data_IF_658320018026
#
_entry.id   IF_658320018026
#
_cell.length_a   1.000
_cell.length_b   1.000
_cell.length_c   1.000
_cell.angle_alpha   90.00
_cell.angle_beta   90.00
_cell.angle_gamma   90.00
#
_symmetry.space_group_name_H-M   'P 1'
#
loop_
_entity.id
_entity.type
_entity.pdbx_description
1 polymer ?
#
# COMPACT_ATOMS: atom_id res chain seq x y z
N UNK A 1 17.79 82.17 -11.16
CA UNK A 1 18.73 81.14 -11.85
C UNK A 1 17.86 79.99 -10.92
N UNK A 2 17.00 78.93 -11.92
CA UNK A 2 16.37 78.16 -11.17
C UNK A 2 16.86 76.53 -11.63
N UNK A 3 17.38 75.60 -11.24
CA UNK A 3 17.83 74.49 -11.62
C UNK A 3 17.19 73.68 -10.93
N UNK A 4 16.28 72.81 -12.00
CA UNK A 4 15.54 71.95 -12.36
C UNK A 4 15.92 70.27 -11.85
N UNK A 5 15.83 69.65 -11.28
CA UNK A 5 16.26 68.54 -10.84
C UNK A 5 15.28 67.36 -11.53
N UNK A 6 15.47 66.85 -12.24
CA UNK A 6 14.77 65.48 -13.18
C UNK A 6 14.82 64.83 -11.93
N UNK A 7 13.63 64.09 -11.32
CA UNK A 7 13.91 62.62 -10.53
C UNK A 7 13.45 61.53 -11.89
N UNK A 8 14.52 60.66 -11.55
CA UNK A 8 14.31 59.20 -12.86
C UNK A 8 12.66 58.42 -12.29
N UNK A 9 12.25 58.21 -13.28
CA UNK A 9 11.51 57.27 -13.51
C UNK A 9 11.29 55.86 -13.30
N UNK A 10 10.69 55.68 -12.02
CA UNK A 10 11.33 53.98 -11.65
C UNK A 10 10.95 53.16 -12.32
N UNK A 11 11.31 52.09 -12.82
CA UNK A 11 11.02 50.44 -13.32
C UNK A 11 10.06 50.19 -12.36
N UNK A 12 8.94 50.00 -13.13
CA UNK A 12 7.17 49.14 -12.67
C UNK A 12 8.11 47.76 -13.02
N UNK A 13 8.49 47.16 -12.26
CA UNK A 13 8.37 45.78 -12.31
C UNK A 13 7.02 44.84 -12.48
N UNK A 14 6.60 44.50 -13.95
CA UNK A 14 5.17 44.08 -13.98
C UNK A 14 5.56 42.54 -13.50
N UNK A 15 5.06 42.16 -12.55
CA UNK A 15 4.57 40.42 -12.12
C UNK A 15 3.72 40.51 -13.08
N UNK A 16 4.08 39.23 -14.31
CA UNK A 16 3.12 39.18 -14.48
C UNK A 16 2.48 37.66 -13.68
N UNK A 17 1.40 37.96 -13.35
CA UNK A 17 1.17 36.94 -12.24
C UNK A 17 1.07 35.44 -13.37
N UNK A 18 1.49 34.30 -13.19
CA UNK A 18 1.19 33.15 -13.70
C UNK A 18 -0.15 32.84 -13.70
N UNK A 19 -0.71 31.93 -14.25
CA UNK A 19 -2.66 32.32 -14.35
C UNK A 19 -2.29 31.12 -13.11
N UNK A 20 -3.01 30.94 -12.36
CA UNK A 20 -3.30 30.22 -11.34
C UNK A 20 -4.19 28.59 -12.19
N UNK A 21 -2.97 28.07 -12.64
CA UNK A 21 -3.99 26.53 -13.18
C UNK A 21 -4.53 25.85 -11.76
N UNK A 22 -5.83 25.94 -12.32
CA UNK A 22 -6.88 25.04 -10.76
C UNK A 22 -5.88 24.14 -10.10
N UNK A 23 -5.05 24.52 -9.11
CA UNK A 23 -5.01 22.88 -7.99
C UNK A 23 -6.41 22.59 -7.61
N UNK A 24 -6.74 21.73 -8.60
CA UNK A 24 -7.94 20.51 -8.56
C UNK A 24 -7.32 19.64 -7.52
N UNK A 25 -8.15 20.55 -6.16
CA UNK A 25 -7.64 19.52 -4.72
C UNK A 25 -8.73 18.03 -4.93
N UNK A 26 -7.59 17.09 -5.26
CA UNK A 26 -7.89 15.81 -5.75
C UNK A 26 -8.52 15.33 -4.07
N UNK A 27 -9.71 15.17 -4.45
CA UNK A 27 -10.58 15.19 -3.00
C UNK A 27 -10.41 13.51 -2.28
N UNK A 28 -9.87 13.05 -1.31
CA UNK A 28 -9.75 11.60 -0.84
C UNK A 28 -10.77 10.65 -1.21
N UNK A 29 -10.29 9.64 -1.96
CA UNK A 29 -10.70 8.76 -2.31
C UNK A 29 -12.55 8.10 -1.31
N UNK A 30 -13.53 8.38 -2.24
CA UNK A 30 -14.44 6.92 -1.54
C UNK A 30 -14.82 5.93 -1.71
N UNK A 31 -13.66 5.20 -2.42
CA UNK A 31 -13.40 4.13 -3.04
C UNK A 31 -12.25 3.90 -3.84
N UNK A 32 -11.61 2.87 -3.27
CA UNK A 32 -10.20 2.55 -3.74
C UNK A 32 -10.74 1.24 -5.20
N UNK A 33 -11.24 2.23 -6.35
CA UNK A 33 -11.55 1.47 -7.58
C UNK A 33 -10.29 1.07 -7.96
N UNK A 34 -9.95 -0.27 -8.73
CA UNK A 34 -8.75 -0.78 -9.44
C UNK A 34 -8.65 0.34 -10.56
N UNK A 35 -7.52 0.70 -10.63
CA UNK A 35 -6.94 1.93 -11.82
C UNK A 35 -7.24 1.40 -13.00
N UNK A 36 -7.30 0.18 -13.29
CA UNK A 36 -7.76 -0.59 -14.74
C UNK A 36 -8.59 -1.32 -14.34
N UNK A 37 -9.76 -1.62 -15.14
CA UNK A 37 -11.01 -2.91 -15.47
C UNK A 37 -10.05 -4.12 -15.23
N UNK A 38 -9.37 -3.97 -15.85
CA UNK A 38 -8.66 -5.59 -16.18
C UNK A 38 -7.93 -5.89 -14.94
N UNK A 39 -7.45 -5.51 -14.01
CA UNK A 39 -6.79 -5.70 -12.38
C UNK A 39 -7.82 -7.06 -11.80
N UNK A 40 -9.32 -6.52 -11.91
CA UNK A 40 -10.46 -7.79 -11.37
C UNK A 40 -10.59 -8.47 -12.29
N UNK A 41 -11.00 -8.31 -14.01
CA UNK A 41 -10.89 -9.23 -14.59
C UNK A 41 -9.57 -10.76 -14.69
N UNK A 42 -8.50 -10.10 -14.02
CA UNK A 42 -7.14 -11.14 -14.22
C UNK A 42 -7.24 -11.72 -12.52
N UNK A 43 -7.79 -11.40 -11.87
CA UNK A 43 -8.37 -12.01 -10.77
C UNK A 43 -9.33 -13.31 -10.79
N UNK A 44 -10.32 -13.30 -11.94
CA UNK A 44 -10.94 -13.99 -12.01
C UNK A 44 -9.76 -15.41 -13.16
N UNK A 45 -9.03 -14.61 -13.97
CA UNK A 45 -8.22 -16.08 -14.63
C UNK A 45 -7.33 -16.66 -13.63
N UNK A 46 -6.87 -16.16 -12.46
CA UNK A 46 -5.28 -16.57 -11.58
C UNK A 46 -7.07 -17.67 -10.83
N UNK A 47 -8.17 -17.38 -10.42
CA UNK A 47 -8.84 -18.21 -9.96
C UNK A 47 -9.00 -19.36 -10.54
N UNK A 48 -9.42 -19.30 -12.32
CA UNK A 48 -9.43 -20.44 -13.05
C UNK A 48 -7.90 -21.24 -13.41
N UNK A 49 -7.37 -20.36 -13.36
CA UNK A 49 -5.68 -20.91 -13.94
C UNK A 49 -5.32 -22.30 -12.28
N UNK A 50 -5.72 -21.46 -11.49
CA UNK A 50 -5.31 -22.20 -10.06
C UNK A 50 -6.29 -23.37 -9.30
N UNK A 51 -7.61 -23.71 -10.00
CA UNK A 51 -8.71 -23.90 -9.84
C UNK A 51 -9.33 -23.70 -8.10
N UNK A 52 -9.52 -22.20 -8.07
CA UNK A 52 -10.12 -21.89 -6.93
C UNK A 52 -11.55 -21.44 -6.95
N UNK A 53 -12.43 -21.22 -5.99
CA UNK A 53 -13.55 -20.98 -5.95
C UNK A 53 -13.89 -19.95 -5.30
N UNK A 54 -14.79 -18.65 -6.50
CA UNK A 54 -14.89 -17.59 -5.71
C UNK A 54 -15.80 -17.06 -4.62
N UNK A 55 -16.53 -18.06 -4.51
CA UNK A 55 -17.43 -18.06 -2.72
C UNK A 55 -16.45 -18.45 -1.64
N UNK A 56 -15.41 -18.89 -1.79
CA UNK A 56 -14.56 -19.15 -0.49
C UNK A 56 -13.48 -17.82 -0.27
N UNK A 57 -13.37 -16.99 -1.38
CA UNK A 57 -12.78 -15.22 -0.95
C UNK A 57 -13.77 -14.78 -0.75
N UNK A 58 -15.45 -14.54 -1.21
CA UNK A 58 -16.62 -14.08 -0.48
C UNK A 58 -16.46 -14.36 0.73
N UNK A 59 -16.52 -15.69 1.20
CA UNK A 59 -17.14 -15.97 2.66
C UNK A 59 -16.20 -15.56 3.33
N UNK A 60 -14.35 -15.44 3.14
CA UNK A 60 -13.67 -15.00 3.61
C UNK A 60 -13.89 -13.91 4.21
N UNK A 61 -13.59 -12.79 2.94
CA UNK A 61 -14.49 -11.15 3.10
C UNK A 61 -15.67 -10.68 3.60
N UNK A 62 -16.82 -10.98 3.83
CA UNK A 62 -18.24 -11.15 4.82
C UNK A 62 -17.73 -11.37 5.83
N UNK A 63 -16.77 -12.75 6.50
CA UNK A 63 -16.54 -12.75 7.85
C UNK A 63 -15.55 -12.01 8.32
N UNK A 64 -14.33 -11.35 7.41
CA UNK A 64 -13.58 -10.48 7.70
C UNK A 64 -14.58 -9.19 8.26
N UNK A 65 -15.40 -8.63 7.57
CA UNK A 65 -15.71 -7.10 7.37
C UNK A 65 -17.27 -7.46 8.89
N UNK A 66 -17.65 -8.77 8.98
CA UNK A 66 -18.53 -8.89 10.20
C UNK A 66 -17.41 -8.73 11.46
N UNK A 67 -16.10 -9.22 11.79
CA UNK A 67 -15.54 -9.70 12.43
C UNK A 67 -15.14 -7.57 13.40
N UNK A 68 -14.62 -7.04 11.88
CA UNK A 68 -14.52 -5.79 12.41
C UNK A 68 -15.12 -5.10 12.49
N UNK A 69 -16.01 -5.41 12.12
CA UNK A 69 -17.78 -4.28 12.87
C UNK A 69 -18.10 -4.85 13.66
N UNK A 70 -18.24 -5.75 14.48
CA UNK A 70 -18.40 -6.07 15.73
C UNK A 70 -17.42 -5.85 16.69
N UNK A 71 -16.43 -5.44 16.24
CA UNK A 71 -14.69 -4.96 17.93
C UNK A 71 -14.93 -4.09 17.94
N UNK A 72 -15.36 -4.25 19.13
CA UNK A 72 -15.39 -2.47 20.69
C UNK A 72 -14.17 -1.93 20.12
N UNK A 73 -13.44 -2.29 18.85
CA UNK A 73 -12.11 -1.16 18.72
C UNK A 73 -13.16 0.37 17.93
N UNK A 74 -12.84 1.23 18.35
CA UNK A 74 -13.57 2.91 18.16
C UNK A 74 -12.45 3.12 16.80
N UNK A 75 -11.46 2.70 16.75
CA UNK A 75 -10.18 3.01 15.58
C UNK A 75 -11.23 2.29 14.31
N UNK A 76 -11.77 1.37 14.47
CA UNK A 76 -11.67 0.00 13.67
C UNK A 76 -13.22 0.25 12.78
N UNK A 77 -14.20 1.12 13.80
CA UNK A 77 -15.30 1.39 13.09
C UNK A 77 -15.51 2.07 11.60
N UNK A 78 -16.43 1.76 10.76
CA UNK A 78 -16.57 2.07 9.11
C UNK A 78 -15.74 3.09 9.06
N UNK A 79 -16.41 4.47 10.01
CA UNK A 79 -15.96 5.86 9.85
C UNK A 79 -14.76 6.25 9.58
N UNK A 80 -14.09 5.36 10.55
CA UNK A 80 -12.87 5.77 11.16
C UNK A 80 -12.06 5.46 10.49
N UNK A 81 -12.05 3.91 9.64
CA UNK A 81 -11.34 3.10 8.40
C UNK A 81 -11.73 4.79 7.28
N UNK A 82 -12.62 5.21 7.14
CA UNK A 82 -12.62 5.89 5.97
C UNK A 82 -11.88 7.16 6.23
N UNK A 83 -11.46 7.59 7.89
CA UNK A 83 -10.24 8.71 7.74
C UNK A 83 -9.05 8.19 8.07
N UNK A 84 -9.14 6.73 8.19
CA UNK A 84 -7.93 6.55 8.11
C UNK A 84 -6.97 6.37 6.52
N UNK A 85 -7.74 6.38 5.72
CA UNK A 85 -7.91 5.91 4.46
C UNK A 85 -7.47 7.39 3.88
N UNK A 86 -8.21 8.15 4.20
CA UNK A 86 -8.02 9.82 3.89
C UNK A 86 -6.65 10.34 4.40
N UNK A 87 -5.99 9.81 5.83
CA UNK A 87 -4.75 10.40 6.46
C UNK A 87 -3.41 9.96 5.24
N UNK A 88 -4.01 8.52 4.97
CA UNK A 88 -3.29 7.53 4.19
C UNK A 88 -2.91 8.23 2.50
N UNK A 89 -4.10 8.70 1.67
CA UNK A 89 -4.03 9.85 0.47
C UNK A 89 -3.15 10.87 1.06
N UNK A 90 -3.98 11.53 2.14
CA UNK A 90 -2.79 12.68 1.85
C UNK A 90 -1.39 12.56 2.44
N UNK A 91 -0.64 11.64 3.07
CA UNK A 91 0.70 10.98 3.47
C UNK A 91 1.35 11.13 1.83
N UNK A 92 0.83 10.49 0.99
CA UNK A 92 1.04 9.82 -0.17
C UNK A 92 0.71 10.14 -1.82
N UNK A 93 -0.32 10.80 -1.87
CA UNK A 93 -0.83 11.75 -3.03
C UNK A 93 -1.01 12.96 -2.93
N UNK A 94 -1.39 13.83 -1.37
CA UNK A 94 -1.46 15.34 -1.31
C UNK A 94 0.48 15.80 -0.97
N UNK A 95 0.89 14.80 -0.26
CA UNK A 95 2.44 15.16 0.08
C UNK A 95 3.74 14.73 -1.32
N UNK A 96 2.68 13.84 -2.19
CA UNK A 96 3.59 14.14 -2.88
C UNK A 96 4.88 13.20 -3.40
N UNK A 97 5.41 12.65 -1.93
CA UNK A 97 6.69 11.32 -2.14
C UNK A 97 7.39 10.84 -3.09
N UNK A 98 8.04 10.41 -3.35
CA UNK A 98 8.76 8.79 -3.84
C UNK A 98 7.81 7.66 -2.84
N UNK A 99 7.37 7.05 -3.35
CA UNK A 99 7.50 5.73 -3.10
C UNK A 99 8.28 4.50 -2.89
N UNK A 100 8.74 3.23 -2.26
CA UNK A 100 8.99 2.35 -2.17
C UNK A 100 8.34 1.29 -1.83
N UNK A 101 7.68 0.45 -2.78
CA UNK A 101 7.20 -0.79 -2.18
C UNK A 101 8.50 -2.17 -1.58
N UNK A 102 8.80 -2.49 -0.97
CA UNK A 102 9.31 -3.96 -0.45
C UNK A 102 8.54 -5.11 -0.58
N UNK A 103 9.30 -5.78 -1.77
CA UNK A 103 8.51 -7.39 -1.98
C UNK A 103 9.21 -8.23 -1.43
N UNK A 104 8.74 -9.52 -1.19
CA UNK A 104 9.32 -10.67 -0.26
C UNK A 104 10.92 -10.81 -0.60
N UNK A 105 11.57 -10.55 -1.90
CA UNK A 105 13.14 -11.02 -1.99
C UNK A 105 14.35 -9.80 -1.31
N UNK A 106 13.67 -8.67 -0.87
CA UNK A 106 14.17 -7.81 -0.70
C UNK A 106 15.56 -8.04 0.42
N UNK A 107 16.90 -7.00 0.00
CA UNK A 107 17.62 -7.48 1.07
C UNK A 107 18.22 -6.26 1.93
N UNK A 108 18.48 -6.14 2.91
CA UNK A 108 19.22 -5.20 3.70
C UNK A 108 19.42 -4.11 3.14
N UNK A 109 20.35 -4.26 2.22
CA UNK A 109 21.38 -3.22 1.65
C UNK A 109 20.69 -2.42 0.62
N UNK A 110 19.45 -3.12 -0.08
CA UNK A 110 18.27 -2.10 -0.85
C UNK A 110 17.82 -1.24 0.10
N UNK A 111 17.64 -1.36 1.02
CA UNK A 111 16.35 -1.07 2.04
C UNK A 111 17.53 0.33 2.85
N UNK A 112 18.92 -0.02 2.90
CA UNK A 112 20.00 1.16 3.51
C UNK A 112 20.10 2.39 2.49
N UNK A 113 19.95 1.63 1.38
CA UNK A 113 20.55 2.44 0.10
C UNK A 113 19.05 3.18 -0.21
N UNK A 114 17.89 2.97 -0.20
CA UNK A 114 16.44 3.73 -0.34
C UNK A 114 16.33 4.43 0.96
N UNK A 115 17.05 4.34 2.38
CA UNK A 115 16.91 5.31 3.54
C UNK A 115 17.66 6.59 3.07
N UNK A 116 18.69 6.67 2.97
CA UNK A 116 19.28 7.85 1.87
C UNK A 116 18.83 8.79 1.39
N UNK A 117 17.43 8.37 0.87
CA UNK A 117 16.84 9.25 0.05
C UNK A 117 15.49 9.46 0.39
N UNK A 118 14.64 10.77 0.22
CA UNK A 118 13.54 11.52 1.34
C UNK A 118 12.21 10.19 0.56
N UNK A 119 12.08 8.98 0.56
CA UNK A 119 11.21 7.61 0.09
C UNK A 119 10.29 7.26 1.40
N UNK A 120 9.14 7.25 1.06
CA UNK A 120 8.20 6.91 1.92
C UNK A 120 8.15 4.91 1.30
N UNK A 121 8.21 4.27 2.74
CA UNK A 121 7.81 2.97 2.63
C UNK A 121 6.76 2.16 2.53
N UNK A 122 6.28 1.33 1.63
CA UNK A 122 5.08 0.34 1.60
C UNK A 122 5.85 -0.94 2.02
N UNK A 123 5.34 -1.83 2.71
CA UNK A 123 6.03 -3.26 3.12
C UNK A 123 5.07 -4.15 2.51
N UNK A 124 5.36 -4.86 1.73
CA UNK A 124 4.18 -6.37 1.23
C UNK A 124 4.44 -7.11 2.14
N UNK A 125 3.43 -7.46 2.96
CA UNK A 125 3.37 -8.42 4.06
C UNK A 125 4.96 -8.64 5.23
N UNK A 126 5.29 -9.97 5.32
CA UNK A 126 6.44 -10.01 5.92
C UNK A 126 7.75 -9.50 5.51
N UNK A 127 8.02 -8.53 3.98
CA UNK A 127 9.23 -7.87 3.68
C UNK A 127 9.44 -6.62 4.70
N UNK A 128 8.54 -6.47 5.26
CA UNK A 128 8.89 -5.72 6.86
C UNK A 128 10.40 -6.05 8.02
N UNK A 129 10.01 -7.81 7.98
CA UNK A 129 11.05 -8.21 8.35
C UNK A 129 12.36 -7.60 8.33
N UNK A 130 12.64 -7.22 6.85
CA UNK A 130 14.18 -6.65 6.58
C UNK A 130 14.60 -5.70 7.31
N UNK A 131 13.89 -4.94 8.02
CA UNK A 131 14.20 -3.82 8.50
C UNK A 131 14.30 -4.25 10.47
N UNK A 132 14.71 -5.62 10.70
CA UNK A 132 15.39 -6.28 11.65
C UNK A 132 16.70 -6.37 11.48
N UNK A 133 17.19 -6.28 9.96
CA UNK A 133 18.25 -7.12 10.05
C UNK A 133 19.64 -5.79 9.54
N UNK A 134 18.73 -4.66 9.30
CA UNK A 134 19.55 -3.08 9.26
C UNK A 134 19.88 -3.03 10.66
N UNK A 135 21.23 -1.76 10.84
CA UNK A 135 21.44 -1.15 11.97
C UNK A 135 20.91 -0.73 12.65
N UNK A 136 20.24 -0.77 14.27
CA UNK A 136 19.16 -0.36 15.18
C UNK A 136 19.56 1.01 14.93
N UNK A 137 20.56 2.18 14.18
CA UNK A 137 20.81 3.63 13.92
C UNK A 137 19.48 3.64 12.97
N UNK A 138 19.38 3.00 11.79
CA UNK A 138 18.62 2.61 10.68
C UNK A 138 17.10 2.15 10.77
N UNK A 139 17.12 1.38 11.40
CA UNK A 139 15.96 0.58 12.04
C UNK A 139 14.65 1.69 12.14
N UNK A 140 14.67 2.47 13.19
CA UNK A 140 14.28 3.36 13.31
C UNK A 140 13.64 4.50 12.58
N UNK A 141 14.67 4.84 12.27
CA UNK A 141 14.89 5.52 10.69
C UNK A 141 13.79 4.93 9.43
N UNK A 142 13.87 3.77 9.18
CA UNK A 142 12.88 2.59 8.31
C UNK A 142 11.59 2.53 8.83
N UNK A 143 11.15 2.37 10.38
CA UNK A 143 9.55 2.44 10.35
C UNK A 143 9.51 3.86 10.62
N UNK A 144 10.13 4.70 10.81
CA UNK A 144 9.28 5.87 10.73
C UNK A 144 9.03 6.53 9.32
N UNK A 145 9.15 5.84 8.14
CA UNK A 145 8.85 6.02 6.81
C UNK A 145 8.17 5.08 6.37
N UNK A 146 8.09 4.11 7.07
CA UNK A 146 6.82 2.71 6.86
C UNK A 146 5.50 3.43 6.57
N UNK A 147 4.70 3.63 5.59
CA UNK A 147 3.77 4.50 5.61
C UNK A 147 2.38 3.83 5.82
N UNK A 148 2.34 2.29 5.29
CA UNK A 148 1.78 1.47 5.81
C UNK A 148 2.40 -0.38 5.03
N UNK A 149 1.56 -0.90 5.75
CA UNK A 149 1.35 -2.70 5.45
C UNK A 149 0.44 -3.37 4.51
N UNK A 150 0.48 -3.91 3.29
CA UNK A 150 -0.25 -4.43 2.66
C UNK A 150 -0.42 -6.24 3.14
N UNK A 151 -1.21 -6.88 3.57
CA UNK A 151 -0.72 -8.18 4.28
C UNK A 151 -2.09 -8.61 4.05
N UNK A 152 -2.40 -10.21 3.64
CA UNK A 152 -3.07 -11.51 4.03
C UNK A 152 -2.76 -12.00 5.42
N UNK A 153 -1.95 -11.44 6.05
CA UNK A 153 -1.67 -11.89 8.09
C UNK A 153 -0.80 -12.85 8.05
N UNK A 154 0.12 -13.75 6.77
CA UNK A 154 0.94 -14.51 7.07
C UNK A 154 2.20 -14.27 6.73
N UNK A 155 2.82 -12.71 6.85
CA UNK A 155 3.86 -12.45 7.14
C UNK A 155 4.98 -12.53 8.34
N UNK A 156 4.66 -13.31 9.14
CA UNK A 156 4.96 -13.72 10.48
C UNK A 156 5.27 -12.08 11.07
N UNK A 157 7.01 -12.46 11.95
CA UNK A 157 7.21 -11.24 12.53
C UNK A 157 7.34 -10.14 11.56
N UNK A 158 7.48 -9.98 11.01
CA UNK A 158 7.66 -8.27 10.30
C UNK A 158 6.42 -7.89 10.52
N UNK A 159 4.82 -8.86 9.81
CA UNK A 159 4.03 -7.80 10.11
C UNK A 159 3.60 -7.87 11.74
N UNK A 160 3.95 -8.82 12.48
CA UNK A 160 3.34 -8.48 13.85
C UNK A 160 4.29 -7.45 14.51
N UNK A 161 5.14 -7.05 13.63
CA UNK A 161 5.81 -5.62 14.58
C UNK A 161 5.70 -4.67 14.01
N UNK A 162 5.09 -4.62 12.90
CA UNK A 162 4.35 -3.30 12.21
C UNK A 162 3.31 -3.10 13.17
N UNK A 163 2.34 -4.04 13.07
CA UNK A 163 1.40 -4.27 14.07
C UNK A 163 1.49 -3.52 15.56
N UNK A 164 2.55 -3.62 16.28
CA UNK A 164 3.51 -3.19 17.63
C UNK A 164 3.13 -2.14 17.42
N UNK A 165 3.67 -1.05 16.53
CA UNK A 165 4.44 0.03 16.17
C UNK A 165 2.86 0.82 15.50
N UNK A 166 2.00 0.23 15.20
CA UNK A 166 0.47 0.79 15.23
C UNK A 166 0.83 1.26 14.02
N UNK A 167 1.48 0.61 12.76
CA UNK A 167 1.32 1.32 11.05
C UNK A 167 0.09 0.99 10.68
N UNK A 168 -0.33 1.69 10.21
CA UNK A 168 -1.32 1.57 8.88
C UNK A 168 -1.20 0.09 8.24
N UNK A 169 -2.87 -1.04 8.20
CA UNK A 169 -2.82 -1.93 7.63
C UNK A 169 -3.74 -1.87 7.13
N UNK A 170 -3.23 -3.03 5.54
CA UNK A 170 -4.41 -2.95 4.52
C UNK A 170 -4.59 -4.55 4.71
N UNK A 171 -5.81 -5.17 5.14
CA UNK A 171 -6.07 -6.36 5.55
C UNK A 171 -6.52 -7.23 4.61
N UNK A 172 -6.07 -8.18 3.84
CA UNK A 172 -6.50 -8.86 3.05
C UNK A 172 -7.30 -10.18 3.11
N UNK A 173 -8.69 -10.06 2.80
CA UNK A 173 -9.19 -11.18 2.79
C UNK A 173 -9.24 -12.26 1.80
N UNK A 174 -8.83 -13.55 1.76
CA UNK A 174 -8.77 -14.72 0.64
C UNK A 174 -9.34 -15.86 1.02
N UNK A 175 -9.68 -16.78 0.18
CA UNK A 175 -10.55 -18.33 0.71
C UNK A 175 -9.78 -18.92 1.97
N UNK A 176 -8.43 -18.60 1.45
CA UNK A 176 -7.83 -19.90 3.05
C UNK A 176 -7.03 -19.04 4.04
N UNK A 177 -7.76 -17.79 3.88
CA UNK A 177 -6.14 -16.70 5.24
C UNK A 177 -7.22 -16.55 6.53
N UNK A 178 -8.48 -17.13 6.37
CA UNK A 178 -9.36 -16.80 7.41
C UNK A 178 -8.89 -16.97 8.71
N UNK A 179 -8.16 -18.34 9.32
CA UNK A 179 -7.36 -18.13 10.27
C UNK A 179 -6.23 -17.00 11.02
N UNK A 180 -5.65 -16.61 9.78
CA UNK A 180 -4.63 -16.22 10.16
C UNK A 180 -4.51 -14.33 9.97
N UNK A 181 -5.94 -14.06 9.28
CA UNK A 181 -6.44 -12.63 9.75
C UNK A 181 -7.12 -12.14 10.96
N UNK A 182 -7.87 -13.76 11.73
CA UNK A 182 -8.53 -13.58 12.71
C UNK A 182 -7.25 -13.55 13.78
N UNK A 183 -6.35 -14.30 13.44
CA UNK A 183 -5.61 -14.49 14.70
C UNK A 183 -4.17 -13.07 14.88
N UNK A 184 -4.10 -12.24 13.63
CA UNK A 184 -3.80 -11.13 13.72
C UNK A 184 -4.35 -9.76 14.23
N UNK A 185 -6.22 -9.73 13.86
CA UNK A 185 -6.78 -9.04 14.54
C UNK A 185 -6.78 -9.18 16.04
N UNK A 186 -7.08 -10.36 16.60
CA UNK A 186 -6.95 -10.39 18.02
C UNK A 186 -5.62 -10.10 18.90
N UNK A 187 -4.71 -10.19 18.17
CA UNK A 187 -3.38 -9.73 18.47
C UNK A 187 -3.30 -8.18 18.42
N UNK A 188 -3.87 -7.71 17.30
CA UNK A 188 -3.75 -6.16 17.29
C UNK A 188 -5.07 -5.60 18.28
N UNK A 189 -5.96 -6.27 18.18
CA UNK A 189 -7.12 -5.71 19.63
C UNK A 189 -6.48 -5.37 20.68
N UNK A 190 -5.58 -6.71 21.35
CA UNK A 190 -4.49 -6.07 22.55
C UNK A 190 -4.19 -5.23 22.62
N UNK A 191 -3.69 -4.25 21.46
CA UNK A 191 -2.65 -3.28 21.81
C UNK A 191 -2.95 -1.86 22.05
N UNK A 192 -2.88 -1.14 23.28
CA UNK A 192 -2.97 0.45 23.43
C UNK A 192 -3.04 0.73 22.38
N UNK A 193 -2.64 0.93 21.18
CA UNK A 193 -2.97 1.38 20.35
C UNK A 193 -2.67 1.01 18.91
N UNK A 194 -3.94 0.20 18.75
CA UNK A 194 -4.04 -1.07 17.55
C UNK A 194 -3.80 0.23 16.11
N UNK A 195 -3.72 -0.49 14.95
CA UNK A 195 -3.24 -0.34 13.81
C UNK A 195 -4.31 0.77 13.06
N UNK A 196 -4.39 1.57 12.24
CA UNK A 196 -5.56 2.16 11.49
C UNK A 196 -5.25 1.01 10.41
N UNK A 197 -6.72 0.73 10.40
CA UNK A 197 -7.16 -0.51 9.30
C UNK A 197 -7.81 -0.25 8.07
N UNK A 198 -7.73 -0.85 6.94
CA UNK A 198 -8.05 -0.66 5.60
C UNK A 198 -8.27 -2.09 5.30
N UNK A 199 -9.82 -2.58 4.75
CA UNK A 199 -9.77 -3.65 4.64
C UNK A 199 -10.06 -4.27 3.11
N UNK A 200 -9.49 -4.64 2.26
CA UNK A 200 -9.44 -5.37 0.85
C UNK A 200 -9.83 -6.88 0.76
N UNK A 201 -10.31 -7.37 -0.59
CA UNK A 201 -10.95 -8.55 -0.77
C UNK A 201 -10.56 -8.70 -2.38
N UNK A 202 -10.61 -9.50 -3.01
CA UNK A 202 -10.48 -9.73 -4.12
C UNK A 202 -11.72 -10.53 -4.92
N UNK A 203 -12.82 -10.37 -4.71
CA UNK A 203 -14.59 -10.74 -5.42
C UNK A 203 -14.61 -9.63 -6.33
N UNK A 204 -15.68 -10.06 -7.17
CA UNK A 204 -16.30 -8.90 -8.45
C UNK A 204 -17.26 -8.09 -7.44
N UNK A 205 -18.15 -8.78 -6.25
CA UNK A 205 -19.13 -8.26 -5.99
C UNK A 205 -18.23 -7.19 -4.78
N UNK A 206 -19.44 -5.94 -4.49
CA UNK A 206 -18.72 -4.89 -3.60
C UNK A 206 -19.36 -4.97 -2.46
N UNK A 207 -18.15 -5.09 -1.67
CA UNK A 207 -18.63 -5.40 0.32
C UNK A 207 -18.79 -4.08 0.59
N UNK A 208 -19.49 -3.61 1.31
CA UNK A 208 -19.29 -2.31 2.01
C UNK A 208 -18.84 -2.18 2.83
N UNK A 209 -17.61 -1.34 2.88
CA UNK A 209 -16.74 -1.16 3.74
C UNK A 209 -15.09 -1.80 3.44
N UNK A 210 -15.15 -2.41 2.25
CA UNK A 210 -13.89 -3.10 2.23
C UNK A 210 -13.84 -2.48 0.53
N UNK A 211 -12.50 -2.79 0.15
CA UNK A 211 -12.05 -2.46 -1.34
C UNK A 211 -11.41 -3.58 -1.82
N UNK A 212 -11.67 -3.06 -3.64
CA UNK A 212 -11.13 -4.32 -4.34
C UNK A 212 -10.19 -3.48 -5.58
N UNK A 213 -9.11 -3.29 -5.29
CA UNK A 213 -8.23 -2.36 -5.84
C UNK A 213 -7.33 -3.22 -7.27
N UNK A 214 -7.46 -4.34 -6.88
CA UNK A 214 -6.80 -5.39 -7.80
C UNK A 214 -5.66 -6.14 -7.29
N UNK A 215 -5.37 -6.58 -7.75
CA UNK A 215 -3.60 -7.55 -7.02
C UNK A 215 -4.17 -8.86 -6.57
N UNK A 216 -2.73 -9.55 -6.45
CA UNK A 216 -2.90 -10.85 -6.75
C UNK A 216 -1.97 -11.14 -5.35
N UNK A 217 -0.93 -10.81 -5.07
CA UNK A 217 0.00 -11.18 -4.02
C UNK A 217 0.08 -9.81 -3.43
N UNK A 218 0.65 -10.01 -2.21
CA UNK A 218 1.13 -8.80 -1.11
C UNK A 218 1.44 -7.39 -2.30
N UNK A 219 2.65 -7.61 -2.73
CA UNK A 219 3.74 -7.10 -3.73
C UNK A 219 2.81 -6.54 -4.46
N UNK A 220 2.27 -6.75 -5.85
CA UNK A 220 1.46 -6.38 -6.73
C UNK A 220 0.23 -5.58 -6.07
N UNK A 221 -0.43 -6.04 -5.30
CA UNK A 221 -1.63 -5.64 -4.25
C UNK A 221 -1.48 -4.34 -3.72
N UNK A 222 -0.10 -4.09 -3.39
CA UNK A 222 0.45 -2.78 -2.88
C UNK A 222 0.69 -1.99 -3.74
N UNK A 223 0.74 -2.49 -4.93
CA UNK A 223 1.19 -1.45 -6.27
C UNK A 223 -0.11 -0.94 -6.94
N UNK A 224 -1.39 -2.20 -6.81
CA UNK A 224 -2.82 -1.64 -7.38
C UNK A 224 -3.47 -0.61 -5.91
N UNK A 225 -3.10 -1.13 -4.62
CA UNK A 225 -3.54 0.08 -3.61
C UNK A 225 -3.07 1.23 -4.04
N UNK A 226 -1.88 1.79 -4.15
CA UNK A 226 -0.98 2.80 -4.89
C UNK A 226 -1.60 3.24 -5.93
N UNK A 227 -1.77 2.72 -6.92
CA UNK A 227 -2.21 3.35 -7.97
C UNK A 227 -3.74 3.77 -7.98
N UNK A 228 -4.66 2.91 -7.04
CA UNK A 228 -6.04 3.36 -7.13
C UNK A 228 -6.06 4.59 -6.05
N UNK A 229 -5.49 4.89 -4.95
CA UNK A 229 -5.01 5.67 -4.26
C UNK A 229 -4.89 7.26 -5.27
N UNK A 230 -4.16 7.23 -6.23
CA UNK A 230 -3.87 8.08 -6.99
C UNK A 230 -2.25 8.67 -7.47
N UNK A 231 -1.22 7.58 -6.72
CA UNK A 231 -0.03 7.72 -6.70
C UNK A 231 0.45 7.61 -8.04
N UNK A 232 1.33 8.46 -8.60
CA UNK A 232 1.69 8.40 -9.30
C UNK A 232 2.76 7.25 -9.54
N UNK A 233 2.68 6.46 -11.23
CA UNK A 233 3.74 5.44 -11.20
C UNK A 233 4.91 5.35 -11.43
N UNK A 234 5.13 6.62 -12.06
CA UNK A 234 6.64 6.91 -11.82
C UNK A 234 7.51 7.55 -10.76
N UNK A 235 6.44 7.13 -9.35
CA UNK A 235 6.96 7.70 -8.28
C UNK A 235 7.29 6.57 -7.03
N UNK A 236 6.64 5.09 -7.90
CA UNK A 236 6.48 4.19 -6.98
C UNK A 236 7.83 2.91 -7.63
N UNK A 237 8.72 2.89 -6.44
CA UNK A 237 9.54 1.24 -7.05
C UNK A 237 9.46 0.32 -6.40
N UNK A 238 10.00 -0.61 -7.30
CA UNK A 238 9.99 -2.09 -6.70
C UNK A 238 11.10 -2.25 -6.37
N UNK A 239 11.14 -3.03 -4.95
CA UNK A 239 12.53 -3.48 -4.68
C UNK A 239 11.85 -4.61 -3.47
N UNK A 240 13.31 -5.74 -4.11
CA UNK A 240 13.24 -6.82 -3.53
C UNK A 240 11.85 -7.52 -4.52
N UNK A 241 11.43 -7.21 -5.39
CA UNK A 241 10.43 -8.09 -6.60
C UNK A 241 10.61 -8.93 -7.37
N UNK A 242 10.69 -9.97 -7.04
CA UNK A 242 11.82 -11.04 -8.15
C UNK A 242 10.80 -12.26 -8.79
N UNK A 243 10.83 -12.66 -9.96
CA UNK A 243 9.82 -13.56 -10.45
C UNK A 243 10.66 -14.77 -10.42
N UNK A 244 12.49 -15.08 -10.22
CA UNK A 244 12.75 -16.29 -10.45
C UNK A 244 13.47 -17.11 -9.35
N UNK A 245 13.29 -16.49 -8.12
CA UNK A 245 13.31 -16.87 -6.52
C UNK A 245 12.27 -16.64 -5.81
N UNK A 246 11.88 -17.67 -4.76
CA UNK A 246 11.08 -17.07 -3.56
C UNK A 246 11.57 -16.20 -2.68
N UNK A 247 11.26 -15.33 -2.45
CA UNK A 247 11.68 -14.20 -1.51
C UNK A 247 11.57 -14.97 -0.14
N UNK A 248 12.86 -14.87 0.98
CA UNK A 248 13.16 -15.02 2.14
C UNK A 248 11.91 -14.46 2.98
N UNK A 249 10.88 -13.44 2.79
CA UNK A 249 10.12 -12.70 3.25
C UNK A 249 8.80 -13.36 3.15
N UNK A 250 8.38 -14.23 1.77
CA UNK A 250 7.53 -15.23 2.08
C UNK A 250 7.39 -15.69 3.20
N UNK A 251 5.63 -15.52 3.18
CA UNK A 251 5.00 -16.70 4.31
C UNK A 251 5.40 -18.46 3.85
N UNK A 252 4.54 -19.07 4.97
CA UNK A 252 4.87 -20.73 4.21
C UNK A 252 4.36 -20.72 3.17
N UNK A 253 5.14 -21.37 2.56
CA UNK A 253 4.51 -21.85 1.06
C UNK A 253 5.11 -22.75 0.46
N UNK A 254 4.96 -23.66 -0.63
CA UNK A 254 5.20 -24.57 -1.44
C UNK A 254 5.92 -23.75 -2.93
N UNK A 255 7.32 -23.93 -2.57
CA UNK A 255 7.77 -23.23 -3.52
C UNK A 255 7.24 -23.64 -5.28
N UNK A 256 7.17 -24.39 -6.01
CA UNK A 256 6.35 -24.65 -7.05
C UNK A 256 5.12 -24.03 -6.84
N UNK A 257 4.42 -23.44 -6.06
CA UNK A 257 2.75 -22.89 -6.38
C UNK A 257 3.25 -21.32 -6.35
N UNK A 258 4.20 -21.36 -4.92
CA UNK A 258 4.57 -19.54 -5.19
C UNK A 258 5.52 -19.47 -6.42
N UNK A 259 6.14 -19.69 -7.12
CA UNK A 259 6.92 -19.45 -8.39
C UNK A 259 5.76 -19.59 -9.20
N UNK A 260 4.75 -19.98 -9.32
CA UNK A 260 3.46 -19.78 -10.33
C UNK A 260 2.49 -18.56 -10.21
N UNK A 261 2.81 -18.07 -8.34
CA UNK A 261 2.08 -17.14 -8.08
C UNK A 261 2.67 -15.63 -8.77
N UNK A 262 4.18 -16.02 -8.87
CA UNK A 262 5.11 -14.70 -9.24
C UNK A 262 4.88 -14.64 -10.47
N UNK A 263 4.89 -15.21 -11.46
CA UNK A 263 4.27 -15.20 -12.65
C UNK A 263 3.06 -13.85 -13.35
N UNK A 264 2.17 -14.31 -11.98
CA UNK A 264 0.53 -13.76 -11.72
C UNK A 264 1.10 -12.65 -11.71
N UNK A 265 1.81 -12.38 -10.53
CA UNK A 265 2.43 -10.69 -10.03
C UNK A 265 2.67 -10.41 -11.68
N UNK A 266 4.41 -11.05 -11.98
CA UNK A 266 4.68 -9.86 -12.97
C UNK A 266 3.54 -9.82 -14.35
N UNK A 267 2.93 -10.52 -14.05
CA UNK A 267 2.05 -9.76 -15.40
C UNK A 267 0.71 -8.47 -14.95
N UNK A 268 0.63 -8.61 -13.66
CA UNK A 268 -0.21 -7.32 -13.07
C UNK A 268 0.78 -6.38 -13.15
N UNK A 269 2.10 -6.63 -12.70
CA UNK A 269 2.45 -5.50 -12.78
C UNK A 269 2.93 -4.65 -13.90
N UNK A 270 3.70 -5.72 -15.49
CA UNK A 270 3.57 -5.06 -16.35
C UNK A 270 2.19 -4.45 -16.46
N UNK A 271 0.98 -4.91 -16.38
CA UNK A 271 -0.14 -4.37 -16.96
C UNK A 271 0.09 -2.64 -15.90
N UNK A 272 0.20 -2.63 -14.91
CA UNK A 272 0.62 -1.08 -14.26
C UNK A 272 1.25 -0.87 -15.30
N UNK A 273 2.43 -1.40 -15.43
CA UNK A 273 3.84 0.15 -16.05
C UNK A 273 4.85 -0.21 -15.23
N UNK A 274 4.62 -1.35 -14.17
CA UNK A 274 5.89 -0.96 -13.10
C UNK A 274 6.86 -2.19 -13.07
N UNK A 275 6.59 -3.34 -14.27
CA UNK A 275 7.14 -3.85 -14.17
C UNK A 275 8.20 -3.75 -15.69
N UNK A 276 9.53 -3.90 -15.94
CA UNK A 276 10.39 -3.73 -16.80
C UNK A 276 10.87 -5.12 -17.10
N UNK A 277 11.29 -5.26 -18.43
CA UNK A 277 11.58 -7.38 -19.07
C UNK A 277 13.09 -6.98 -19.16
#
# INVERSE_FOLDING_TARGET
MGTSSRVPRGFFNTYRALPLESMTYSQSPTDLAPSLPSLIDLQSDVREYFGWDESDDLESAQAMIQRVETSLQEKWARHNRSISLSKIFRRLVIRNPEVAILGAAIEPEELVRILSEPTLIVAADGAAGVISEIPNSLSEKAWSRVALIVSDADGGEGTIEAVRRAVPLFLHAHGDNRREWESLLEFAEERASPPDLILTHQTQEKIPGMYNPGGFTDGDRAACILTALGVSRNRIRMLGTRTDVVGRWSGKTQEQMKMKKLQWMRRILSIQGLWED
#
